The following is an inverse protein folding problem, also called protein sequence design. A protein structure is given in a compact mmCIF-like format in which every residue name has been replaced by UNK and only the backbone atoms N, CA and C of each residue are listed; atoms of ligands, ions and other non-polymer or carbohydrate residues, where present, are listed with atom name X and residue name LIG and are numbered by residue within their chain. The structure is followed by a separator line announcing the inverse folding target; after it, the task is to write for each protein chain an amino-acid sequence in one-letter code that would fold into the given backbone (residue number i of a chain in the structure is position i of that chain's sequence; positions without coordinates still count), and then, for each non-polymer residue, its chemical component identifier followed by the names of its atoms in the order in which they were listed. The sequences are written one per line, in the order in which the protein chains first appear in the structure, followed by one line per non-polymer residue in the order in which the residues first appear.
data_IF_810598700711
#
_entry.id   IF_810598700711
#
_cell.length_a   1.000
_cell.length_b   1.000
_cell.length_c   1.000
_cell.angle_alpha   90.00
_cell.angle_beta   90.00
_cell.angle_gamma   90.00
#
_symmetry.space_group_name_H-M   'P 1'
#
loop_
_entity.id
_entity.type
_entity.pdbx_description
1 polymer ?
#
# COMPACT_ATOMS: atom_id res chain seq x y z
N UNK A 1 -8.45 2.16 18.86
CA UNK A 1 -8.99 0.76 19.32
C UNK A 1 -7.72 -0.24 19.42
N UNK A 2 -6.87 -0.41 18.91
CA UNK A 2 -6.07 -1.67 19.66
C UNK A 2 -4.83 -0.76 20.52
N UNK A 3 -4.77 0.10 20.36
CA UNK A 3 -3.49 1.06 20.88
C UNK A 3 -3.94 1.71 22.55
N UNK A 4 -5.46 1.74 22.34
CA UNK A 4 -6.11 1.92 23.80
C UNK A 4 -5.86 0.25 25.05
N UNK A 5 -6.18 -0.50 23.98
CA UNK A 5 -6.21 -2.01 24.73
C UNK A 5 -4.78 -2.63 25.10
N UNK A 6 -3.78 -2.63 24.18
CA UNK A 6 -2.05 -2.52 24.67
C UNK A 6 -1.91 -1.23 25.40
N UNK A 7 -2.81 -0.07 25.94
CA UNK A 7 -2.17 0.77 27.14
C UNK A 7 -2.74 0.27 28.43
N UNK A 8 -3.79 -0.25 28.22
CA UNK A 8 -4.83 -0.67 29.19
C UNK A 8 -4.20 -2.37 29.53
N UNK A 9 -2.82 -2.83 28.91
CA UNK A 9 -2.33 -4.00 29.31
C UNK A 9 -2.89 -5.47 29.23
N UNK A 10 -3.78 -5.20 27.89
CA UNK A 10 -4.49 -6.44 27.71
C UNK A 10 -3.35 -7.22 26.36
N UNK A 11 -3.65 -8.60 26.56
CA UNK A 11 -2.89 -9.56 25.62
C UNK A 11 -3.24 -9.60 24.45
N UNK A 12 -3.07 -9.84 23.44
CA UNK A 12 -3.02 -10.16 21.77
C UNK A 12 -4.06 -10.57 21.60
N UNK A 13 -4.40 -12.16 22.56
CA UNK A 13 -5.26 -12.93 22.36
C UNK A 13 -6.33 -12.40 22.93
N UNK A 14 -6.77 -11.34 23.98
CA UNK A 14 -8.10 -10.93 24.36
C UNK A 14 -8.15 -10.23 22.92
N UNK A 15 -7.70 -9.33 22.85
CA UNK A 15 -7.78 -8.17 21.66
C UNK A 15 -8.34 -8.45 20.59
N UNK A 16 -7.73 -9.37 20.31
CA UNK A 16 -7.94 -10.92 18.96
C UNK A 16 -9.58 -11.28 19.04
N UNK A 17 -10.12 -11.80 20.26
CA UNK A 17 -11.35 -12.09 20.71
C UNK A 17 -12.42 -11.11 20.50
N UNK A 18 -12.06 -9.87 21.11
CA UNK A 18 -12.68 -8.42 21.06
C UNK A 18 -13.05 -8.23 19.67
N UNK A 19 -12.23 -8.06 18.89
CA UNK A 19 -12.39 -7.93 17.29
C UNK A 19 -12.46 -9.15 16.51
N UNK A 20 -13.10 -10.04 16.77
CA UNK A 20 -13.55 -11.16 15.99
C UNK A 20 -12.16 -11.54 15.10
N UNK A 21 -10.93 -11.91 15.43
CA UNK A 21 -9.73 -11.63 14.61
C UNK A 21 -9.22 -13.43 15.33
N UNK A 22 -8.32 -13.66 14.80
CA UNK A 22 -7.13 -14.93 15.02
C UNK A 22 -6.41 -13.25 15.31
N UNK A 23 -5.48 -14.40 16.97
CA UNK A 23 -4.56 -13.96 17.91
C UNK A 23 -3.39 -13.44 16.85
N UNK A 24 -3.02 -14.15 16.15
CA UNK A 24 -1.93 -13.49 14.99
C UNK A 24 -1.77 -12.80 14.20
N UNK A 25 -2.59 -12.42 13.77
CA UNK A 25 -3.10 -11.38 13.02
C UNK A 25 -3.26 -10.03 13.88
N UNK A 26 -3.35 -10.08 15.35
CA UNK A 26 -3.20 -8.85 15.90
C UNK A 26 -1.67 -8.74 16.20
N UNK A 27 -1.02 -9.97 16.36
CA UNK A 27 0.56 -10.51 16.90
C UNK A 27 0.99 -9.35 15.84
N UNK A 28 0.76 -9.78 14.55
CA UNK A 28 1.68 -8.93 13.02
C UNK A 28 1.22 -7.88 12.72
N UNK A 29 0.30 -7.16 13.09
CA UNK A 29 -0.39 -5.62 13.34
C UNK A 29 0.65 -5.24 14.10
N UNK A 30 0.62 -5.74 15.55
CA UNK A 30 1.42 -4.87 16.60
C UNK A 30 2.92 -4.61 16.14
N UNK A 31 3.36 -6.07 15.85
CA UNK A 31 4.95 -5.85 15.63
C UNK A 31 4.91 -5.11 14.04
N UNK A 32 4.27 -5.14 13.31
CA UNK A 32 4.25 -3.64 11.80
C UNK A 32 4.36 -2.31 12.46
N UNK A 33 3.24 -2.40 13.53
CA UNK A 33 3.04 -1.07 14.06
C UNK A 33 4.29 -0.32 15.20
N UNK A 34 5.15 -1.15 15.69
CA UNK A 34 6.00 -0.33 16.73
C UNK A 34 6.56 0.01 16.23
N UNK A 35 6.84 1.66 16.79
CA UNK A 35 7.84 2.61 16.77
C UNK A 35 8.49 2.77 17.73
N UNK A 36 9.90 3.41 17.47
CA UNK A 36 10.69 4.18 18.36
C UNK A 36 10.75 5.61 18.36
N UNK A 37 9.41 6.33 19.43
CA UNK A 37 9.07 7.25 19.68
C UNK A 37 9.88 7.99 21.08
N UNK A 38 10.23 9.41 20.94
CA UNK A 38 11.70 10.00 21.77
C UNK A 38 9.87 10.72 22.28
N UNK A 39 10.46 10.45 23.55
CA UNK A 39 9.28 11.08 24.84
C UNK A 39 9.89 12.23 25.41
N UNK A 40 11.39 11.82 25.57
CA UNK A 40 12.15 13.01 26.16
C UNK A 40 13.49 13.34 25.51
N UNK A 41 13.91 14.45 25.71
CA UNK A 41 15.71 14.11 24.91
C UNK A 41 15.84 13.22 25.87
N UNK A 42 16.66 12.09 24.65
CA UNK A 42 17.78 11.24 24.90
C UNK A 42 16.66 9.55 25.70
N UNK A 43 15.33 10.09 25.76
CA UNK A 43 14.55 9.01 26.53
C UNK A 43 13.74 8.11 25.16
N UNK A 44 13.63 7.35 24.58
CA UNK A 44 13.16 6.66 23.52
C UNK A 44 12.45 5.40 24.04
N UNK A 45 10.86 5.70 23.78
CA UNK A 45 10.02 4.55 24.54
C UNK A 45 9.55 3.46 22.87
N UNK A 46 9.04 2.30 23.30
CA UNK A 46 8.11 1.66 22.07
C UNK A 46 7.12 1.74 22.08
N UNK A 47 6.17 2.93 21.19
CA UNK A 47 4.74 3.00 21.37
C UNK A 47 4.29 2.11 19.69
N UNK A 48 2.98 1.55 20.06
CA UNK A 48 2.42 1.08 18.68
C UNK A 48 1.50 2.03 18.44
N UNK A 49 2.12 2.21 16.69
CA UNK A 49 1.22 3.43 16.12
C UNK A 49 0.29 2.71 14.51
N UNK A 50 -1.11 2.82 15.17
CA UNK A 50 -1.79 2.31 14.49
C UNK A 50 -1.70 2.77 12.82
N UNK A 51 -1.73 4.08 12.29
CA UNK A 51 -1.37 4.99 11.32
C UNK A 51 0.14 4.56 10.91
N UNK A 52 1.16 4.52 11.60
CA UNK A 52 2.48 3.16 10.72
C UNK A 52 2.04 2.29 10.37
N UNK A 53 1.82 1.25 11.27
CA UNK A 53 1.07 0.13 10.96
C UNK A 53 0.89 0.18 9.31
N UNK A 54 -0.60 0.69 9.30
CA UNK A 54 -1.31 0.66 7.93
C UNK A 54 -0.36 1.58 6.87
N UNK A 55 0.47 2.74 7.21
CA UNK A 55 1.16 3.25 5.59
C UNK A 55 2.52 1.52 5.48
N UNK A 56 2.69 0.94 6.56
CA UNK A 56 3.90 0.33 6.15
C UNK A 56 2.84 -0.93 5.30
N UNK A 57 1.87 -1.24 6.10
CA UNK A 57 1.12 -2.40 5.13
C UNK A 57 0.92 -1.72 3.94
N UNK A 58 0.72 -1.15 3.46
CA UNK A 58 0.46 0.12 2.38
C UNK A 58 1.36 -0.25 1.50
N UNK A 59 2.47 0.03 1.66
CA UNK A 59 4.11 0.49 1.44
C UNK A 59 4.72 -1.23 1.01
N UNK A 60 4.14 -2.18 1.82
CA UNK A 60 4.65 -3.67 0.96
C UNK A 60 3.28 -3.85 0.38
N UNK A 61 2.37 -3.26 0.12
CA UNK A 61 1.22 -3.88 -0.69
C UNK A 61 1.83 -3.41 -1.92
N UNK A 62 2.39 -2.54 -2.28
CA UNK A 62 2.68 -1.63 -3.47
C UNK A 62 3.74 -3.07 -4.07
N UNK A 63 4.15 -3.59 -3.49
CA UNK A 63 5.37 -4.32 -4.04
C UNK A 63 4.75 -5.83 -4.06
N UNK A 64 3.93 -6.65 -3.66
CA UNK A 64 3.02 -7.07 -3.82
C UNK A 64 2.24 -7.34 -5.14
N UNK A 65 2.22 -6.20 -5.86
CA UNK A 65 1.71 -6.24 -7.21
C UNK A 65 2.43 -6.17 -8.30
N UNK A 66 2.25 -6.98 -9.14
CA UNK A 66 3.04 -7.20 -10.54
C UNK A 66 3.18 -5.49 -11.36
N UNK A 67 4.58 -5.45 -11.06
CA UNK A 67 5.32 -4.07 -11.88
C UNK A 67 4.94 -4.25 -12.87
N UNK A 68 4.33 -2.78 -13.74
CA UNK A 68 3.81 -2.92 -14.99
C UNK A 68 5.37 -2.02 -15.41
N UNK A 69 6.25 -2.99 -16.26
CA UNK A 69 7.18 -2.77 -17.52
C UNK A 69 7.03 -2.29 -18.83
N UNK A 70 6.53 -0.83 -18.28
CA UNK A 70 6.20 0.19 -19.32
C UNK A 70 7.88 0.91 -19.01
N UNK A 71 8.57 0.51 -20.09
CA UNK A 71 10.07 1.87 -20.35
C UNK A 71 9.14 3.56 -20.32
N UNK A 72 10.53 3.80 -20.47
CA UNK A 72 10.24 5.31 -20.07
C UNK A 72 9.51 5.81 -21.25
N UNK A 73 10.12 5.60 -22.30
CA UNK A 73 9.79 6.18 -23.57
C UNK A 73 7.79 5.95 -24.25
N UNK A 74 7.75 4.32 -23.87
CA UNK A 74 6.24 4.21 -23.91
C UNK A 74 5.32 4.61 -23.12
N UNK A 75 5.89 5.14 -21.98
CA UNK A 75 4.94 5.98 -21.00
C UNK A 75 5.04 7.19 -21.47
N UNK A 76 5.75 7.98 -22.41
CA UNK A 76 5.81 9.17 -22.71
C UNK A 76 5.04 9.31 -24.01
N UNK A 77 5.23 7.94 -24.43
CA UNK A 77 4.44 7.81 -26.05
C UNK A 77 2.56 8.12 -25.69
N UNK A 78 2.09 6.94 -24.44
CA UNK A 78 1.28 7.39 -24.00
C UNK A 78 0.24 8.37 -23.60
N UNK A 79 1.22 9.00 -22.37
CA UNK A 79 0.44 10.22 -22.07
C UNK A 79 0.67 11.69 -23.33
N UNK A 80 1.34 11.03 -24.07
CA UNK A 80 1.06 12.33 -25.60
C UNK A 80 0.12 11.53 -26.16
N UNK A 81 -0.38 10.50 -26.48
CA UNK A 81 -1.82 10.05 -27.42
C UNK A 81 -2.89 10.63 -26.28
N UNK A 82 -2.51 10.81 -24.69
CA UNK A 82 -3.53 10.70 -24.05
C UNK A 82 -4.03 12.30 -24.15
N UNK A 83 -3.08 13.04 -24.05
CA UNK A 83 -3.11 14.05 -24.47
C UNK A 83 -4.12 14.95 -25.92
N UNK A 84 -3.81 13.96 -26.62
CA UNK A 84 -4.44 14.22 -28.12
C UNK A 84 -5.35 13.48 -28.03
N UNK A 85 -6.39 12.71 -26.78
CA UNK A 85 -8.05 12.68 -26.41
C UNK A 85 -8.19 11.53 -27.44
N UNK A 86 -6.71 10.26 -27.93
CA UNK A 86 -6.90 9.01 -28.40
C UNK A 86 -7.44 8.27 -27.27
N UNK A 87 -7.74 6.99 -28.02
CA UNK A 87 -8.42 6.24 -27.35
C UNK A 87 -7.65 4.55 -27.11
N UNK A 88 -7.52 4.19 -26.22
CA UNK A 88 -6.81 3.05 -25.62
C UNK A 88 -6.73 1.84 -26.89
N UNK A 89 -7.94 1.66 -27.16
CA UNK A 89 -7.60 0.51 -28.45
C UNK A 89 -7.20 1.30 -29.99
N UNK A 90 -7.51 2.87 -30.01
CA UNK A 90 -6.40 3.54 -31.51
C UNK A 90 -5.09 3.64 -31.00
N UNK A 91 -4.43 3.51 -29.73
CA UNK A 91 -3.20 3.82 -29.36
C UNK A 91 -2.54 2.53 -29.59
N UNK A 92 -3.36 1.17 -29.69
CA UNK A 92 -2.86 0.04 -30.25
C UNK A 92 -2.50 -0.26 -31.26
N UNK A 93 -4.12 -0.22 -31.77
CA UNK A 93 -4.59 -0.51 -33.44
C UNK A 93 -4.03 0.09 -34.18
N UNK A 94 -4.32 1.61 -34.23
CA UNK A 94 -3.63 2.67 -35.08
C UNK A 94 -2.63 3.04 -34.98
N UNK A 95 -1.17 3.25 -33.65
CA UNK A 95 -0.18 4.08 -33.07
C UNK A 95 0.55 2.61 -32.94
N UNK A 96 0.06 1.45 -33.30
CA UNK A 96 0.96 0.58 -33.05
C UNK A 96 1.96 0.14 -31.90
N UNK A 97 0.92 0.77 -30.06
CA UNK A 97 1.84 0.44 -29.38
C UNK A 97 2.22 -0.72 -28.68
N UNK A 98 3.16 -1.63 -28.58
CA UNK A 98 3.45 -2.98 -28.02
C UNK A 98 2.67 -3.31 -26.82
N UNK A 99 1.46 -2.62 -26.38
CA UNK A 99 1.26 -3.21 -24.61
C UNK A 99 -0.23 -3.64 -25.01
N UNK A 100 -0.97 -4.31 -24.48
CA UNK A 100 -2.05 -4.89 -24.32
C UNK A 100 -3.18 -3.97 -23.71
N UNK A 101 -4.37 -3.78 -24.83
CA UNK A 101 -5.19 -2.73 -24.30
C UNK A 101 -5.96 -2.42 -22.37
N UNK A 102 -5.82 -3.87 -21.94
CA UNK A 102 -6.06 -4.40 -20.88
C UNK A 102 -5.02 -3.29 -19.56
N UNK A 103 -3.58 -3.49 -20.04
CA UNK A 103 -2.71 -2.60 -19.11
C UNK A 103 -2.80 -1.24 -19.14
N UNK A 104 -3.44 -0.31 -20.48
CA UNK A 104 -3.67 0.61 -20.80
C UNK A 104 -4.51 1.26 -19.55
N UNK A 105 -5.62 0.55 -19.76
CA UNK A 105 -6.70 0.79 -18.85
C UNK A 105 -6.42 0.91 -17.33
N UNK A 106 -5.52 -0.36 -17.07
CA UNK A 106 -4.77 -0.35 -15.95
C UNK A 106 -4.41 0.51 -15.43
N UNK A 107 -3.51 1.36 -16.31
CA UNK A 107 -2.41 1.82 -16.12
C UNK A 107 -3.32 3.59 -15.79
N UNK A 108 -4.67 3.95 -16.72
CA UNK A 108 -5.17 4.87 -16.86
C UNK A 108 -5.83 5.25 -15.40
N UNK A 109 -6.45 4.31 -14.95
CA UNK A 109 -7.05 4.36 -13.62
C UNK A 109 -6.56 3.85 -12.44
N UNK A 110 -5.29 3.93 -12.02
CA UNK A 110 -4.50 3.37 -11.08
C UNK A 110 -4.28 4.64 -10.55
#
# INVERSE_FOLDING_TARGET
MIDRWLKEGQSNREIARRLAKAPQTIHNEVKRGRVRQQVRQGKYEQVYSADFAQKAYQNNRKRSVKQVSLTKELKEKMTHYIKQKYSPEMMVKAKGIPVPISTIYYWIHR
#
